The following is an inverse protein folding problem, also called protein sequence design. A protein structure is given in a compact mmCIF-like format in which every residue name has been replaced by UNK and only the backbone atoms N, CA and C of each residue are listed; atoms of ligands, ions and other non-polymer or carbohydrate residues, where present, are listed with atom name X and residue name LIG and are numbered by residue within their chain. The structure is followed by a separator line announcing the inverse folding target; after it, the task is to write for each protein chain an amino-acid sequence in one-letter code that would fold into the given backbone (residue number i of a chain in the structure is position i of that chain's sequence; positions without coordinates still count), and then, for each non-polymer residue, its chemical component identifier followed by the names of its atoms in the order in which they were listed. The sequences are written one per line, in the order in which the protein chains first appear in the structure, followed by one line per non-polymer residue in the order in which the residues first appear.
data_IF_976854074013
#
_entry.id   IF_976854074013
#
_cell.length_a   1.000
_cell.length_b   1.000
_cell.length_c   1.000
_cell.angle_alpha   90.00
_cell.angle_beta   90.00
_cell.angle_gamma   90.00
#
_symmetry.space_group_name_H-M   'P 1'
#
loop_
_entity.id
_entity.type
_entity.pdbx_description
1 polymer ?
#
# COMPACT_ATOMS: atom_id res chain seq x y z
N UNK A 1 -3.32 -14.79 -2.41
CA UNK A 1 -2.88 -13.45 -2.32
C UNK A 1 -2.25 -13.20 -1.06
N UNK A 2 -0.94 -12.87 -0.75
CA UNK A 2 -0.99 -12.09 0.52
C UNK A 2 -1.28 -11.20 0.96
N UNK A 3 -1.81 -10.57 1.66
CA UNK A 3 -1.71 -9.14 2.22
C UNK A 3 -1.44 -7.98 4.15
N UNK A 4 -1.05 -7.30 3.63
CA UNK A 4 -0.65 -6.83 5.39
C UNK A 4 -1.24 -5.16 5.15
N UNK A 5 -1.94 -4.73 6.41
CA UNK A 5 -2.76 -3.84 6.78
C UNK A 5 -1.80 -2.99 7.74
N UNK A 6 -0.97 -1.77 7.28
CA UNK A 6 -0.65 -1.24 8.23
C UNK A 6 -0.96 0.45 8.76
N UNK A 7 -0.78 0.35 9.40
CA UNK A 7 -1.06 2.14 10.03
C UNK A 7 -0.35 3.05 9.65
N UNK A 8 -0.57 4.35 9.10
CA UNK A 8 0.71 4.96 8.48
C UNK A 8 0.75 6.16 9.98
N UNK A 9 1.63 6.24 10.17
CA UNK A 9 2.63 7.44 11.17
C UNK A 9 1.52 8.55 11.56
N UNK A 10 0.62 9.35 10.04
CA UNK A 10 -0.36 10.52 10.36
C UNK A 10 -1.04 10.25 9.11
N UNK A 11 -2.08 10.58 9.27
CA UNK A 11 -2.83 10.74 8.20
C UNK A 11 -2.36 11.67 7.08
N UNK A 12 -2.17 10.67 5.76
CA UNK A 12 -1.78 11.39 4.54
C UNK A 12 -2.51 11.27 2.90
N UNK A 13 -2.29 12.14 2.55
CA UNK A 13 -2.06 12.07 1.03
C UNK A 13 -1.12 11.34 0.41
N UNK A 14 -1.13 10.11 -0.25
CA UNK A 14 0.10 9.71 -0.93
C UNK A 14 0.29 10.33 -2.72
N UNK A 15 1.54 10.39 -2.65
CA UNK A 15 1.74 10.88 -4.03
C UNK A 15 3.34 10.33 -4.71
N UNK A 16 3.74 9.29 -3.78
CA UNK A 16 5.17 8.58 -3.84
C UNK A 16 4.92 6.93 -3.39
N UNK A 17 4.71 6.14 -4.56
CA UNK A 17 4.84 4.70 -3.89
C UNK A 17 5.78 4.19 -4.24
N UNK A 18 6.63 3.32 -3.36
CA UNK A 18 8.04 2.50 -3.65
C UNK A 18 7.47 1.31 -2.95
N UNK A 19 7.82 0.41 -3.71
CA UNK A 19 7.64 -1.24 -3.13
C UNK A 19 9.30 -2.01 -3.48
N UNK A 20 9.82 -2.02 -2.83
CA UNK A 20 10.89 -2.34 -2.89
C UNK A 20 11.19 -4.14 -2.82
N UNK A 21 11.69 -4.61 -4.08
CA UNK A 21 11.64 -6.23 -4.08
C UNK A 21 13.27 -6.58 -4.04
N UNK A 22 14.24 -5.54 -3.64
CA UNK A 22 15.61 -5.91 -3.45
C UNK A 22 15.95 -7.25 -2.57
N UNK A 23 16.71 -7.97 -2.92
CA UNK A 23 17.06 -9.28 -2.59
C UNK A 23 16.23 -10.24 -2.86
N UNK A 24 14.87 -10.12 -3.30
CA UNK A 24 14.27 -11.31 -3.70
C UNK A 24 14.01 -11.14 -5.31
N UNK A 25 15.11 -12.34 -5.73
CA UNK A 25 15.40 -12.49 -6.96
C UNK A 25 14.78 -13.38 -7.75
N UNK A 26 13.73 -14.41 -7.19
CA UNK A 26 12.89 -15.43 -7.94
C UNK A 26 11.83 -15.23 -7.24
N UNK A 27 11.58 -15.31 -5.69
CA UNK A 27 10.42 -15.24 -5.29
C UNK A 27 9.97 -13.85 -4.69
N UNK A 28 9.75 -12.73 -5.21
CA UNK A 28 8.97 -11.51 -5.66
C UNK A 28 8.00 -11.67 -5.98
N UNK A 29 6.66 -10.97 -5.66
CA UNK A 29 5.27 -10.97 -5.87
C UNK A 29 5.21 -10.84 -7.65
N UNK A 30 4.19 -11.17 -8.26
CA UNK A 30 4.17 -10.96 -10.06
C UNK A 30 3.79 -9.66 -9.73
N UNK A 31 2.90 -9.37 -9.04
CA UNK A 31 1.62 -8.01 -9.45
C UNK A 31 1.63 -7.84 -7.55
N UNK A 32 1.34 -6.06 -7.52
CA UNK A 32 0.92 -5.91 -6.19
C UNK A 32 -0.15 -5.24 -6.31
N UNK A 33 -1.26 -4.83 -5.31
CA UNK A 33 -2.22 -3.62 -5.24
C UNK A 33 -2.25 -2.75 -4.05
N UNK A 34 -2.40 -1.89 -3.97
CA UNK A 34 -2.28 -0.54 -2.91
C UNK A 34 -3.63 -0.30 -2.74
N UNK A 35 -4.11 -0.59 -1.57
CA UNK A 35 -5.44 0.31 -1.24
C UNK A 35 -5.72 1.33 0.04
N UNK A 36 -6.05 2.15 0.20
CA UNK A 36 -6.07 3.35 1.46
C UNK A 36 -7.56 2.78 2.14
N UNK A 37 -7.57 3.33 3.15
CA UNK A 37 -9.01 3.84 4.26
C UNK A 37 -8.29 4.84 4.83
N UNK A 38 -9.07 5.66 5.29
CA UNK A 38 -9.72 6.98 6.02
C UNK A 38 -10.43 6.73 7.41
N UNK A 39 -9.70 5.90 8.73
CA UNK A 39 -11.01 5.70 9.79
C UNK A 39 -9.68 5.76 10.65
N UNK A 40 -9.55 7.03 11.13
CA UNK A 40 -8.75 7.59 12.38
C UNK A 40 -9.10 7.02 13.63
N UNK A 41 -10.14 6.64 13.66
CA UNK A 41 -10.75 6.40 15.06
C UNK A 41 -11.14 4.91 15.23
N UNK A 42 -11.29 3.83 14.40
CA UNK A 42 -11.16 2.32 13.84
C UNK A 42 -10.29 1.71 15.14
N UNK A 43 -10.95 0.53 15.73
CA UNK A 43 -9.96 -0.52 16.38
C UNK A 43 -9.40 -1.27 15.47
N UNK A 44 -8.53 -2.01 15.81
CA UNK A 44 -7.83 -2.96 15.31
C UNK A 44 -8.82 -4.24 14.76
N UNK A 45 -9.86 -5.01 15.19
CA UNK A 45 -10.83 -5.23 15.05
C UNK A 45 -11.76 -4.87 13.81
N UNK A 46 -12.08 -3.73 13.70
CA UNK A 46 -13.00 -3.55 12.84
C UNK A 46 -11.98 -2.78 11.47
N UNK A 47 -11.16 -2.68 11.58
CA UNK A 47 -9.74 -2.59 10.68
C UNK A 47 -9.81 -4.56 10.03
N UNK A 48 -9.84 -5.03 10.63
CA UNK A 48 -9.58 -6.87 10.48
C UNK A 48 -10.92 -7.16 9.70
N UNK A 49 -11.55 -7.44 10.47
CA UNK A 49 -12.87 -7.66 10.38
C UNK A 49 -14.20 -7.39 9.21
N UNK A 50 -13.50 -5.67 8.35
CA UNK A 50 -14.06 -5.68 7.51
C UNK A 50 -14.88 -4.59 7.59
N UNK A 51 -15.05 -3.82 8.51
CA UNK A 51 -16.39 -2.97 8.79
C UNK A 51 -15.85 -1.25 8.39
N UNK A 52 -14.33 -1.77 7.52
CA UNK A 52 -13.90 -0.88 6.70
C UNK A 52 -13.54 -0.25 5.62
N UNK A 53 -14.33 0.54 4.74
CA UNK A 53 -14.25 0.90 3.50
C UNK A 53 -12.62 1.08 3.02
N UNK A 54 -12.46 0.26 1.87
CA UNK A 54 -10.72 0.15 1.24
C UNK A 54 -11.11 0.68 -0.20
N UNK A 55 -10.43 1.88 -0.41
CA UNK A 55 -10.08 2.10 -2.14
C UNK A 55 -8.99 2.28 -2.01
N UNK A 56 -9.17 2.22 -3.97
CA UNK A 56 -7.88 1.49 -4.48
C UNK A 56 -7.13 2.99 -4.58
N UNK A 57 -5.27 3.07 -4.10
CA UNK A 57 -4.85 3.78 -4.53
C UNK A 57 -4.03 3.75 -6.02
N UNK A 58 -3.76 2.27 -6.15
CA UNK A 58 -2.77 2.09 -6.74
C UNK A 58 -3.66 0.69 -7.32
N UNK A 59 -4.46 0.04 -8.49
CA UNK A 59 -4.85 -0.91 -9.16
C UNK A 59 -3.74 -2.14 -9.34
N UNK A 60 -3.75 -3.56 -9.75
CA UNK A 60 -2.99 -4.69 -9.70
C UNK A 60 -2.28 -4.37 -10.63
N UNK A 61 -0.90 -4.42 -10.36
CA UNK A 61 0.27 -3.94 -11.57
C UNK A 61 1.55 -4.62 -11.12
N UNK A 62 1.83 -4.59 -12.16
CA UNK A 62 3.48 -5.61 -12.01
C UNK A 62 4.75 -5.36 -11.44
N UNK A 63 4.82 -6.10 -10.73
CA UNK A 63 6.68 -5.71 -10.10
C UNK A 63 7.80 -6.39 -10.88
N UNK A 64 8.98 -5.24 -10.99
CA UNK A 64 10.42 -6.25 -11.27
C UNK A 64 11.27 -6.61 -9.81
N UNK A 65 11.62 -8.09 -10.30
CA UNK A 65 12.16 -8.08 -8.85
C UNK A 65 13.63 -7.67 -8.32
N UNK A 66 13.80 -7.93 -7.32
CA UNK A 66 15.38 -7.15 -7.22
C UNK A 66 15.68 -5.39 -7.51
N UNK A 67 14.71 -4.50 -7.52
CA UNK A 67 14.99 -3.98 -7.70
C UNK A 67 13.88 -2.86 -6.58
N UNK A 68 13.85 -1.31 -6.44
CA UNK A 68 13.01 -0.54 -5.96
C UNK A 68 11.96 -0.24 -7.13
N UNK A 69 10.73 -0.38 -7.05
CA UNK A 69 9.39 -0.17 -8.18
C UNK A 69 9.01 1.02 -7.24
N UNK A 70 8.93 1.87 -8.34
CA UNK A 70 8.52 3.19 -8.11
C UNK A 70 7.55 3.60 -9.04
N UNK A 71 6.54 3.95 -8.16
CA UNK A 71 4.94 4.49 -8.84
C UNK A 71 5.02 6.04 -8.32
N UNK A 72 4.33 7.07 -9.19
CA UNK A 72 4.09 8.40 -8.98
C UNK A 72 2.36 8.29 -9.24
N UNK A 73 1.78 9.00 -7.98
CA UNK A 73 0.35 8.73 -7.78
C UNK A 73 -0.11 10.37 -8.43
N UNK A 74 -1.51 10.20 -9.41
CA UNK A 74 -1.63 11.36 -9.80
C UNK A 74 -2.98 12.21 -8.35
N UNK A 75 -2.21 13.03 -7.93
CA UNK A 75 -3.42 13.76 -6.96
C UNK A 75 -4.53 13.91 -7.13
N UNK A 76 -5.32 14.25 -8.22
CA UNK A 76 -6.28 14.45 -8.66
C UNK A 76 -7.50 13.06 -8.15
N UNK A 77 -6.88 12.03 -7.88
CA UNK A 77 -7.76 10.70 -7.58
C UNK A 77 -7.42 10.00 -6.27
N UNK A 78 -6.78 10.78 -5.61
CA UNK A 78 -6.34 10.23 -4.13
C UNK A 78 -6.82 11.09 -3.21
N UNK A 79 -7.25 10.12 -2.12
CA UNK A 79 -7.65 10.23 -0.51
C UNK A 79 -6.97 10.79 0.44
N UNK A 80 -6.78 11.49 1.32
CA UNK A 80 -6.21 11.28 2.66
C UNK A 80 -6.46 10.24 3.21
N UNK A 81 -5.48 8.81 3.37
CA UNK A 81 -5.92 7.94 4.59
C UNK A 81 -4.77 7.93 5.69
N UNK A 82 -5.43 6.75 6.58
CA UNK A 82 -4.80 6.63 7.89
C UNK A 82 -4.18 5.02 7.89
N UNK A 83 -4.76 4.28 6.92
CA UNK A 83 -4.55 3.29 7.08
C UNK A 83 -4.18 2.80 5.28
N UNK A 84 -2.87 1.70 5.29
CA UNK A 84 -3.14 1.19 3.96
C UNK A 84 -3.03 -0.53 3.93
N UNK A 85 -3.59 -0.85 3.07
CA UNK A 85 -3.51 -2.25 2.51
C UNK A 85 -2.75 -2.60 1.52
N UNK A 86 -1.55 -3.14 1.55
CA UNK A 86 -0.64 -3.93 0.55
C UNK A 86 -1.44 -5.50 0.46
N UNK A 87 -1.33 -5.68 -0.97
CA UNK A 87 -2.06 -7.11 -1.65
C UNK A 87 -0.89 -7.57 -2.16
N UNK A 88 -0.69 -8.44 -2.31
CA UNK A 88 0.55 -9.44 -3.53
C UNK A 88 -0.38 -10.49 -3.81
N UNK A 89 0.24 -10.77 -5.18
CA UNK A 89 -0.17 -11.44 -5.80
C UNK A 89 0.91 -12.21 -6.77
N UNK A 90 0.67 -13.44 -6.74
CA UNK A 90 -0.03 -14.40 -5.62
C UNK A 90 -0.01 -14.61 -4.17
N UNK A 91 1.53 -14.33 -4.31
CA UNK A 91 2.59 -14.67 -2.97
C UNK A 91 3.47 -14.28 -3.17
N UNK A 92 4.58 -13.85 -2.36
CA UNK A 92 6.13 -13.81 -2.47
C UNK A 92 6.70 -12.70 -1.50
N UNK A 93 8.09 -12.13 -1.79
CA UNK A 93 8.27 -11.43 -0.86
C UNK A 93 8.76 -9.74 -1.09
N UNK A 94 8.32 -8.58 0.02
CA UNK A 94 8.82 -7.73 -0.75
C UNK A 94 9.57 -6.94 0.48
N UNK A 95 10.56 -6.68 0.32
CA UNK A 95 11.51 -6.37 1.50
C UNK A 95 11.04 -4.61 2.31
N UNK A 96 10.79 -3.87 1.22
CA UNK A 96 10.06 -2.34 1.73
C UNK A 96 9.11 -2.41 1.19
N UNK A 97 8.17 -1.40 1.85
CA UNK A 97 6.84 -0.52 1.09
C UNK A 97 7.22 0.99 2.08
N UNK A 98 7.25 1.60 0.70
CA UNK A 98 7.16 3.19 1.13
C UNK A 98 6.08 3.91 0.36
N UNK A 99 4.65 4.91 1.54
CA UNK A 99 4.33 5.58 1.08
C UNK A 99 4.80 6.90 1.22
N UNK A 100 4.98 7.83 0.82
CA UNK A 100 5.26 9.11 0.59
C UNK A 100 4.20 10.14 -0.06
N UNK A 101 3.89 11.28 0.66
CA UNK A 101 3.10 12.18 -0.09
C UNK A 101 3.02 13.32 1.73
N UNK A 102 1.70 14.33 1.23
CA UNK A 102 1.65 15.35 2.64
C UNK A 102 1.00 14.88 3.18
N UNK A 103 1.19 15.68 4.65
CA UNK A 103 0.81 15.45 5.92
C UNK A 103 -0.35 16.34 5.58
N UNK A 104 -1.64 16.83 6.55
CA UNK A 104 -2.82 17.63 5.77
C UNK A 104 -2.45 18.29 7.73
N UNK A 105 -2.15 19.54 7.28
CA UNK A 105 -2.48 20.31 8.88
C UNK A 105 -3.34 21.06 8.89
#
# INVERSE_FOLDING_TARGET
YDWVILKLGAPCTPELIVVDTSHFKGNFPESFSLEGSFCPSADEDSIVLGDVKWEKILPETKLKGNMENIFQIELNYVSQYTHVRLNIYPDGGVSRLRVLGHLFS
#
